data_IF_964356311336
#
_entry.id   IF_964356311336
#
_cell.length_a   1.000
_cell.length_b   1.000
_cell.length_c   1.000
_cell.angle_alpha   90.00
_cell.angle_beta   90.00
_cell.angle_gamma   90.00
#
_symmetry.space_group_name_H-M   'P 1'
#
loop_
_entity.id
_entity.type
_entity.pdbx_description
1 polymer ?
#
# COMPACT_ATOMS: atom_id res chain seq x y z
N UNK A 1 19.85 -24.16 30.47
CA UNK A 1 19.00 -24.31 29.52
C UNK A 1 18.35 -22.76 29.29
N UNK A 2 18.93 -23.30 27.96
CA UNK A 2 18.86 -21.36 26.94
C UNK A 2 17.33 -21.42 27.02
N UNK A 3 17.27 -19.81 27.10
CA UNK A 3 15.65 -19.15 27.23
C UNK A 3 15.43 -19.61 25.48
N UNK A 4 13.85 -19.59 25.65
CA UNK A 4 13.95 -19.61 24.16
C UNK A 4 13.81 -18.52 23.18
N UNK A 5 14.21 -18.20 21.91
CA UNK A 5 14.38 -17.10 20.83
C UNK A 5 12.93 -16.33 20.56
N UNK A 6 12.69 -15.47 20.66
CA UNK A 6 11.38 -14.62 20.23
C UNK A 6 11.76 -14.54 18.62
N UNK A 7 11.24 -14.13 17.99
CA UNK A 7 11.51 -13.44 16.52
C UNK A 7 10.01 -12.52 16.36
N UNK A 8 10.49 -11.68 15.61
CA UNK A 8 9.50 -10.63 15.37
C UNK A 8 9.48 -10.10 14.06
N UNK A 9 8.07 -10.28 13.35
CA UNK A 9 8.46 -9.72 11.74
C UNK A 9 7.13 -8.66 11.46
N UNK A 10 7.45 -6.96 11.30
CA UNK A 10 6.50 -6.12 11.40
C UNK A 10 7.03 -5.72 9.62
N UNK A 11 5.68 -5.78 9.22
CA UNK A 11 5.27 -4.85 7.66
C UNK A 11 4.40 -3.96 7.77
N UNK A 12 4.47 -2.87 6.97
CA UNK A 12 3.89 -1.52 7.10
C UNK A 12 2.58 -2.06 5.84
N UNK A 13 1.61 -1.93 6.15
CA UNK A 13 0.08 -2.03 5.18
C UNK A 13 -0.04 -1.04 3.93
N UNK A 14 0.13 -1.68 3.05
CA UNK A 14 -0.21 -0.22 1.75
C UNK A 14 0.59 0.83 2.09
N UNK A 15 2.08 0.29 2.43
CA UNK A 15 3.24 1.35 2.30
C UNK A 15 3.56 2.78 1.69
N UNK A 16 3.62 2.57 0.53
CA UNK A 16 3.27 3.51 -0.64
C UNK A 16 2.31 4.23 -0.44
N UNK A 17 0.76 3.80 -0.71
CA UNK A 17 -0.12 4.60 -0.41
C UNK A 17 -0.03 5.08 0.58
N UNK A 18 0.32 4.80 1.36
CA UNK A 18 0.26 5.33 2.91
C UNK A 18 1.15 6.77 3.09
N UNK A 19 2.40 6.67 2.06
CA UNK A 19 3.49 7.71 2.28
C UNK A 19 2.77 8.37 1.46
N UNK A 20 2.19 8.38 0.17
CA UNK A 20 1.92 9.55 -0.42
C UNK A 20 0.76 10.28 -0.49
N UNK A 21 -0.68 9.20 0.47
CA UNK A 21 -1.86 10.44 1.40
C UNK A 21 -1.25 11.25 2.33
N UNK A 22 0.06 11.15 3.27
CA UNK A 22 0.41 11.83 3.88
C UNK A 22 1.18 12.73 3.36
N UNK A 23 2.33 12.31 2.36
CA UNK A 23 3.05 13.50 1.87
C UNK A 23 1.94 14.73 1.17
N UNK A 24 0.63 14.41 0.66
CA UNK A 24 -0.16 15.22 0.35
C UNK A 24 -1.62 15.63 1.38
N UNK A 25 -1.35 15.58 2.39
CA UNK A 25 -1.91 16.04 3.77
C UNK A 25 -3.01 15.45 3.51
N UNK A 26 -3.31 14.35 2.91
CA UNK A 26 -4.67 13.33 2.60
C UNK A 26 -4.48 11.86 3.80
N UNK A 27 -5.54 12.14 4.50
CA UNK A 27 -6.03 10.80 5.80
C UNK A 27 -5.85 9.44 4.94
N UNK A 28 -4.62 8.50 5.35
CA UNK A 28 -4.62 6.95 4.60
C UNK A 28 -5.37 6.07 4.86
N UNK A 29 -6.25 6.31 5.77
CA UNK A 29 -7.73 5.10 5.94
C UNK A 29 -9.02 5.81 5.11
N UNK A 30 -9.07 7.09 5.09
CA UNK A 30 -9.99 7.38 4.28
C UNK A 30 -10.15 7.82 2.37
N UNK A 31 -8.96 8.11 2.21
CA UNK A 31 -8.32 8.90 1.19
C UNK A 31 -8.06 7.65 -0.31
N UNK A 32 -9.06 7.45 -1.21
CA UNK A 32 -8.83 6.63 -2.18
C UNK A 32 -7.83 6.71 -2.79
N UNK A 33 -6.85 6.23 -2.66
CA UNK A 33 -5.24 6.68 -4.06
C UNK A 33 -4.67 5.38 -4.11
N UNK A 34 -4.30 5.35 -5.58
CA UNK A 34 -3.03 4.42 -5.96
C UNK A 34 -1.96 5.24 -6.18
N UNK A 35 -0.93 4.40 -5.91
CA UNK A 35 0.25 4.58 -6.65
C UNK A 35 0.77 3.31 -7.92
N UNK A 36 1.47 4.05 -8.86
CA UNK A 36 1.54 3.49 -9.96
C UNK A 36 2.60 4.72 -10.48
N UNK A 37 3.23 3.75 -11.87
CA UNK A 37 4.41 4.58 -12.54
C UNK A 37 4.31 5.30 -13.64
N UNK A 38 4.53 6.53 -13.52
CA UNK A 38 4.23 7.26 -14.49
C UNK A 38 4.74 7.13 -15.80
N UNK A 39 5.97 6.53 -16.03
CA UNK A 39 6.36 6.42 -17.06
C UNK A 39 6.28 5.09 -17.85
N UNK A 40 5.24 4.35 -17.51
CA UNK A 40 5.22 2.65 -17.97
C UNK A 40 3.21 3.46 -18.19
N UNK A 41 3.04 3.14 -19.25
CA UNK A 41 1.47 3.42 -19.89
C UNK A 41 0.73 2.15 -19.67
N UNK A 42 -0.26 1.66 -20.90
CA UNK A 42 -1.23 0.68 -20.99
C UNK A 42 -0.53 -0.16 -19.92
N UNK A 43 -1.75 -0.51 -19.39
CA UNK A 43 -1.21 -2.54 -18.28
C UNK A 43 -0.43 -1.95 -17.53
N UNK A 44 0.29 -0.59 -16.77
CA UNK A 44 1.04 -0.42 -15.63
C UNK A 44 0.45 -1.34 -14.67
N UNK A 45 1.48 -1.40 -13.88
CA UNK A 45 0.85 -2.61 -12.68
C UNK A 45 1.07 -1.30 -11.70
N UNK A 46 -0.38 -1.29 -10.82
CA UNK A 46 0.06 -0.62 -9.51
C UNK A 46 0.73 -0.91 -8.47
N UNK A 47 1.80 -0.58 -7.93
CA UNK A 47 2.81 -0.66 -6.71
C UNK A 47 1.98 -0.79 -5.57
N UNK A 48 0.46 0.03 -4.90
CA UNK A 48 0.13 0.00 -4.09
C UNK A 48 -0.98 0.86 -4.17
N UNK A 49 -2.06 0.44 -3.23
CA UNK A 49 -3.48 0.74 -3.15
C UNK A 49 -3.70 1.26 -1.78
N UNK A 50 -4.58 1.92 -1.70
CA UNK A 50 -4.82 2.75 0.03
C UNK A 50 -5.92 1.54 0.11
N UNK A 51 -5.56 1.59 2.24
CA UNK A 51 -6.71 0.85 3.07
C UNK A 51 -7.90 1.05 2.65
N UNK A 52 -8.44 2.00 1.87
CA UNK A 52 -9.61 2.27 1.97
C UNK A 52 -10.28 2.37 0.73
N UNK A 53 -9.73 2.26 -0.23
CA UNK A 53 -9.84 1.09 -2.26
C UNK A 53 -9.57 -0.38 -1.93
N UNK A 54 -9.03 -1.24 -0.53
CA UNK A 54 -9.03 -2.63 -0.47
C UNK A 54 -10.39 -3.06 0.12
N UNK A 55 -11.14 -2.02 0.74
CA UNK A 55 -12.31 -2.28 1.43
C UNK A 55 -12.65 -2.38 0.36
N UNK A 56 -12.90 -1.61 -0.75
CA UNK A 56 -13.96 -2.38 -2.28
C UNK A 56 -13.46 -3.36 -3.15
N UNK A 57 -12.13 -4.06 -2.41
CA UNK A 57 -11.91 -5.85 -3.33
C UNK A 57 -11.26 -5.40 -4.43
N UNK A 58 -10.84 -3.86 -4.32
CA UNK A 58 -9.41 -3.90 -5.66
C UNK A 58 -8.50 -4.44 -5.17
N UNK A 59 -7.50 -5.21 -5.62
CA UNK A 59 -6.78 -5.85 -5.23
C UNK A 59 -5.60 -4.88 -5.22
N UNK A 60 -4.25 -5.55 -4.63
CA UNK A 60 -3.14 -4.26 -4.34
C UNK A 60 -2.35 -4.13 -6.01
N UNK A 61 -2.41 -4.94 -6.78
CA UNK A 61 -1.56 -5.30 -7.74
C UNK A 61 -2.86 -5.32 -8.93
N UNK A 62 -3.67 -4.32 -9.12
CA UNK A 62 -4.98 -3.80 -9.97
C UNK A 62 -4.13 -2.86 -11.14
N UNK A 63 -4.67 -3.16 -12.49
CA UNK A 63 -4.00 -2.24 -13.15
C UNK A 63 -4.52 -1.15 -14.10
N UNK A 64 -3.65 -0.72 -14.82
CA UNK A 64 -4.57 0.96 -15.50
C UNK A 64 -4.40 0.59 -16.94
#
# INVERSE_FOLDING_TARGET
MASPRTYLAIDLKSFYASVECVDRHLDPLTTNLVVADASRTEKTICLAVSPSLKAYKIPGRARL
#
